data_IF_792763072453
#
_entry.id   IF_792763072453
#
_cell.length_a   1.000
_cell.length_b   1.000
_cell.length_c   1.000
_cell.angle_alpha   90.00
_cell.angle_beta   90.00
_cell.angle_gamma   90.00
#
_symmetry.space_group_name_H-M   'P 1'
#
loop_
_entity.id
_entity.type
_entity.pdbx_description
1 polymer ?
#
# COMPACT_ATOMS: atom_id res chain seq x y z
N UNK A 1 41.09 -33.69 53.13
CA UNK A 1 39.84 -32.71 52.93
C UNK A 1 40.27 -31.32 51.94
N UNK A 2 41.09 -30.74 51.93
CA UNK A 2 41.38 -29.30 51.34
C UNK A 2 41.61 -29.57 50.16
N UNK A 3 42.16 -30.95 49.55
CA UNK A 3 42.54 -31.31 47.70
C UNK A 3 41.31 -31.28 47.25
N UNK A 4 40.36 -32.03 47.73
CA UNK A 4 39.17 -32.69 47.45
C UNK A 4 37.87 -31.62 47.15
N UNK A 5 38.10 -30.41 47.91
CA UNK A 5 37.29 -29.68 47.80
C UNK A 5 37.72 -28.33 46.47
N UNK A 6 38.82 -28.61 46.51
CA UNK A 6 40.06 -27.74 45.11
C UNK A 6 39.29 -28.29 44.13
N UNK A 7 39.59 -29.90 43.88
CA UNK A 7 38.99 -30.51 42.79
C UNK A 7 37.61 -30.49 42.61
N UNK A 8 36.46 -30.17 42.96
CA UNK A 8 35.31 -30.61 43.49
C UNK A 8 34.65 -28.63 42.90
N UNK A 9 34.86 -28.05 43.25
CA UNK A 9 35.08 -26.57 42.83
C UNK A 9 35.45 -26.20 40.94
N UNK A 10 36.27 -27.08 41.00
CA UNK A 10 37.21 -26.59 39.50
C UNK A 10 36.41 -27.19 38.51
N UNK A 11 35.53 -28.62 38.86
CA UNK A 11 35.21 -29.59 38.33
C UNK A 11 33.76 -28.98 37.67
N UNK A 12 32.98 -27.89 38.90
CA UNK A 12 31.90 -27.14 39.23
C UNK A 12 32.08 -25.77 38.00
N UNK A 13 33.13 -25.58 37.87
CA UNK A 13 33.62 -23.92 37.03
C UNK A 13 33.52 -24.44 36.00
N UNK A 14 34.08 -25.91 35.38
CA UNK A 14 34.29 -26.42 34.14
C UNK A 14 33.26 -26.86 33.33
N UNK A 15 31.85 -27.28 34.15
CA UNK A 15 30.42 -27.69 33.61
C UNK A 15 29.69 -26.25 33.87
N UNK A 16 30.00 -25.18 34.62
CA UNK A 16 29.14 -23.99 33.84
C UNK A 16 29.86 -23.48 33.03
N UNK A 17 31.15 -23.46 32.39
CA UNK A 17 31.86 -22.71 31.20
C UNK A 17 31.45 -23.24 29.77
N UNK A 18 31.07 -24.85 30.11
CA UNK A 18 30.28 -25.32 29.16
C UNK A 18 28.58 -25.54 28.88
N UNK A 19 28.42 -24.86 29.99
CA UNK A 19 26.46 -24.96 29.96
C UNK A 19 26.29 -23.13 29.17
N UNK A 20 27.58 -22.80 28.42
CA UNK A 20 27.34 -21.76 27.74
C UNK A 20 27.47 -20.88 26.32
N UNK A 21 27.41 -22.37 26.17
CA UNK A 21 27.37 -23.02 25.00
C UNK A 21 26.01 -22.49 24.48
N UNK A 22 25.38 -21.61 24.07
CA UNK A 22 23.44 -21.39 23.81
C UNK A 22 24.13 -21.82 22.42
N UNK A 23 23.55 -23.37 21.96
CA UNK A 23 23.18 -23.88 20.57
C UNK A 23 22.27 -22.67 19.96
N UNK A 24 22.78 -22.08 19.07
CA UNK A 24 22.68 -20.63 18.17
C UNK A 24 21.77 -21.67 17.43
N UNK A 25 20.36 -21.32 17.12
CA UNK A 25 19.37 -22.43 16.66
C UNK A 25 19.50 -21.70 14.73
N UNK A 26 19.84 -22.84 14.41
CA UNK A 26 19.87 -22.46 12.78
C UNK A 26 19.51 -21.29 12.11
N UNK A 27 19.58 -20.60 11.45
CA UNK A 27 18.69 -19.11 10.97
C UNK A 27 17.48 -19.79 10.05
N UNK A 28 15.88 -19.62 10.80
CA UNK A 28 15.29 -19.95 9.77
C UNK A 28 15.08 -20.41 8.73
N UNK A 29 15.74 -19.09 7.97
CA UNK A 29 15.43 -19.07 6.03
C UNK A 29 16.96 -19.46 5.68
N UNK A 30 17.95 -20.11 6.45
CA UNK A 30 19.00 -20.76 5.56
C UNK A 30 18.63 -22.05 4.61
N UNK A 31 19.04 -21.73 3.59
CA UNK A 31 19.13 -22.31 2.64
C UNK A 31 17.83 -22.56 1.74
N UNK A 32 17.02 -21.86 2.23
CA UNK A 32 15.68 -21.41 1.75
C UNK A 32 15.24 -20.73 0.74
N UNK A 33 13.92 -21.29 0.12
CA UNK A 33 13.65 -19.65 -1.18
C UNK A 33 12.41 -19.34 -0.91
N UNK A 34 12.28 -18.23 -1.14
CA UNK A 34 10.86 -17.69 -0.44
C UNK A 34 10.43 -17.05 -1.47
N UNK A 35 9.08 -16.79 -1.84
CA UNK A 35 8.16 -16.11 -3.04
C UNK A 35 7.80 -14.99 -2.67
N UNK A 36 7.86 -13.86 -3.08
CA UNK A 36 7.08 -12.54 -2.84
C UNK A 36 6.15 -12.23 -3.98
N UNK A 37 4.85 -12.53 -3.01
CA UNK A 37 3.39 -12.75 -4.27
C UNK A 37 3.27 -11.46 -4.02
N UNK A 38 3.10 -10.37 -5.35
CA UNK A 38 2.39 -9.07 -5.57
C UNK A 38 1.22 -9.65 -6.25
N UNK A 39 0.22 -8.70 -5.57
CA UNK A 39 -1.44 -8.77 -6.31
C UNK A 39 -1.50 -7.70 -7.53
N UNK A 40 -0.52 -7.49 -8.22
CA UNK A 40 -0.80 -6.92 -9.64
C UNK A 40 0.03 -7.52 -10.62
N UNK A 41 -0.51 -6.91 -12.09
CA UNK A 41 0.38 -7.03 -13.40
C UNK A 41 1.74 -6.50 -13.36
N UNK A 42 3.00 -7.30 -13.82
CA UNK A 42 4.37 -6.74 -13.98
C UNK A 42 4.52 -5.55 -14.36
N UNK A 43 5.47 -4.51 -14.17
CA UNK A 43 5.67 -3.25 -14.75
C UNK A 43 4.84 -1.88 -13.72
N UNK A 44 3.90 -2.40 -12.77
CA UNK A 44 3.10 -1.28 -11.96
C UNK A 44 3.71 -1.15 -10.85
N UNK A 45 3.25 -0.13 -10.06
CA UNK A 45 3.84 0.24 -8.70
C UNK A 45 4.25 -0.58 -7.79
N UNK A 46 2.99 -1.39 -7.87
CA UNK A 46 3.26 -2.48 -6.73
C UNK A 46 4.57 -3.69 -7.36
N UNK A 47 4.39 -3.62 -8.91
CA UNK A 47 5.15 -4.60 -9.20
C UNK A 47 7.05 -4.34 -8.94
N UNK A 48 7.20 -2.88 -9.21
CA UNK A 48 8.33 -2.16 -8.66
C UNK A 48 8.82 -2.26 -7.36
N UNK A 49 7.89 -1.81 -6.56
CA UNK A 49 8.33 -1.58 -5.35
C UNK A 49 8.49 -3.04 -4.86
N UNK A 50 7.88 -4.64 -5.35
CA UNK A 50 8.37 -5.79 -4.57
C UNK A 50 9.28 -6.44 -4.96
N UNK A 51 9.93 -5.77 -6.29
CA UNK A 51 11.22 -5.78 -7.22
C UNK A 51 12.35 -5.51 -5.98
N UNK A 52 12.18 -4.26 -6.14
CA UNK A 52 13.36 -3.65 -5.42
C UNK A 52 13.85 -3.61 -4.05
N UNK A 53 12.49 -3.88 -3.10
CA UNK A 53 12.31 -4.83 -1.76
C UNK A 53 13.46 -6.21 -2.14
N UNK A 54 12.89 -7.20 -3.01
CA UNK A 54 13.08 -8.87 -2.79
C UNK A 54 14.68 -8.45 -3.55
N UNK A 55 15.09 -7.73 -4.35
CA UNK A 55 16.79 -7.56 -4.31
C UNK A 55 17.43 -7.40 -3.36
N UNK A 56 17.01 -6.68 -2.17
CA UNK A 56 17.82 -6.64 -1.07
C UNK A 56 17.77 -7.19 0.24
N UNK A 57 16.50 -7.88 0.06
CA UNK A 57 15.82 -8.37 1.13
C UNK A 57 16.72 -9.70 1.56
N UNK A 58 17.55 -10.51 0.75
CA UNK A 58 17.86 -11.80 1.41
C UNK A 58 19.09 -11.48 2.02
N UNK A 59 19.98 -10.60 1.94
CA UNK A 59 20.62 -10.10 2.52
C UNK A 59 20.91 -9.91 3.88
N UNK A 60 19.72 -9.10 4.12
CA UNK A 60 19.07 -8.59 5.55
C UNK A 60 18.33 -9.70 6.27
N UNK A 61 18.02 -11.02 5.53
CA UNK A 61 17.31 -12.18 6.09
C UNK A 61 18.48 -13.55 7.03
N UNK A 62 18.61 -13.13 8.18
CA UNK A 62 19.48 -14.52 8.61
C UNK A 62 19.48 -15.87 7.53
N UNK A 63 20.59 -16.29 7.27
CA UNK A 63 20.43 -17.60 6.16
C UNK A 63 20.12 -17.31 4.63
N UNK A 64 20.56 -15.99 4.04
CA UNK A 64 20.53 -15.54 3.10
C UNK A 64 19.57 -16.21 2.04
N UNK A 65 18.29 -16.85 2.66
CA UNK A 65 17.26 -17.32 1.62
C UNK A 65 17.54 -16.55 -0.15
N UNK A 66 17.39 -17.33 -1.32
CA UNK A 66 16.68 -16.53 -2.64
C UNK A 66 15.19 -16.33 -2.16
N UNK A 67 15.17 -14.71 -3.12
CA UNK A 67 13.98 -14.07 -3.39
C UNK A 67 13.25 -14.78 -4.54
N UNK A 68 11.93 -15.18 -4.82
CA UNK A 68 11.36 -15.60 -6.22
C UNK A 68 10.47 -14.79 -6.56
N UNK A 69 9.89 -13.86 -7.32
CA UNK A 69 8.77 -13.17 -7.39
C UNK A 69 7.33 -13.67 -8.41
N UNK A 70 6.35 -13.46 -7.75
CA UNK A 70 5.00 -14.45 -8.39
C UNK A 70 4.20 -13.03 -8.71
N UNK A 71 3.81 -12.41 -9.70
CA UNK A 71 2.56 -11.63 -9.58
C UNK A 71 1.12 -12.38 -10.22
N UNK A 72 0.00 -12.13 -8.79
CA UNK A 72 -1.46 -12.37 -9.10
C UNK A 72 -2.26 -11.92 -9.21
N UNK A 73 -2.15 -11.15 -10.22
CA UNK A 73 -3.28 -10.60 -9.97
C UNK A 73 -5.04 -10.52 -10.58
N UNK A 74 -5.73 -10.08 -10.05
CA UNK A 74 -6.89 -10.09 -10.36
C UNK A 74 -8.51 -9.68 -9.10
N UNK A 75 -9.72 -9.20 -9.98
CA UNK A 75 -10.51 -8.20 -8.96
C UNK A 75 -9.87 -7.54 -7.84
N UNK A 76 -9.06 -6.80 -8.73
CA UNK A 76 -8.74 -5.36 -7.54
C UNK A 76 -7.15 -5.89 -6.74
N UNK A 77 -6.91 -7.18 -6.89
CA UNK A 77 -5.91 -7.57 -5.99
C UNK A 77 -6.55 -8.87 -5.17
N UNK A 78 -7.66 -8.54 -4.76
CA UNK A 78 -8.42 -9.92 -4.29
C UNK A 78 -8.07 -11.31 -4.05
N UNK A 79 -7.77 -11.35 -5.40
CA UNK A 79 -7.72 -13.37 -6.01
C UNK A 79 -6.03 -13.77 -4.86
N UNK A 80 -5.30 -12.74 -4.84
CA UNK A 80 -3.98 -13.15 -4.13
C UNK A 80 -3.85 -13.10 -2.63
N UNK A 81 -5.11 -11.76 -2.27
CA UNK A 81 -5.33 -12.18 -0.67
C UNK A 81 -5.84 -13.07 0.04
N UNK A 82 -7.36 -13.55 -1.21
CA UNK A 82 -7.57 -15.17 -0.91
C UNK A 82 -6.56 -16.13 -0.82
N UNK A 83 -5.82 -16.25 -1.75
CA UNK A 83 -4.82 -17.05 -2.10
C UNK A 83 -3.51 -17.19 -0.91
N UNK A 84 -3.30 -15.97 -0.02
CA UNK A 84 -2.38 -16.12 0.65
C UNK A 84 -3.07 -16.30 2.50
N UNK A 85 -3.99 -16.11 2.20
CA UNK A 85 -4.74 -16.96 3.21
C UNK A 85 -5.49 -18.41 3.13
N UNK A 86 -5.94 -18.59 2.31
CA UNK A 86 -6.18 -20.14 2.24
C UNK A 86 -5.38 -21.09 1.63
N UNK A 87 -4.88 -20.69 1.07
CA UNK A 87 -3.71 -21.33 0.18
C UNK A 87 -2.72 -21.34 0.42
N UNK A 88 -1.23 -20.80 0.90
CA UNK A 88 -0.48 -20.61 0.87
C UNK A 88 -0.11 -21.54 2.33
N UNK A 89 0.64 -22.38 2.16
CA UNK A 89 1.51 -23.27 3.42
C UNK A 89 1.54 -22.09 4.22
N UNK A 90 1.29 -21.96 5.54
CA UNK A 90 1.67 -21.32 6.55
C UNK A 90 3.47 -21.85 7.02
N UNK A 91 3.96 -21.63 6.23
CA UNK A 91 5.59 -22.34 6.28
C UNK A 91 6.64 -21.22 5.94
N UNK A 92 6.06 -19.75 6.07
CA UNK A 92 7.15 -18.44 5.91
C UNK A 92 7.38 -18.84 4.70
N UNK A 93 7.62 -19.08 4.05
CA UNK A 93 8.00 -19.88 2.84
C UNK A 93 7.57 -18.16 1.47
N UNK A 94 6.00 -17.71 1.66
CA UNK A 94 5.65 -17.14 0.93
C UNK A 94 5.40 -15.48 1.80
N UNK A 95 5.83 -14.80 1.15
CA UNK A 95 6.27 -13.40 1.63
C UNK A 95 5.01 -12.20 0.63
N UNK A 96 4.24 -11.58 1.42
CA UNK A 96 3.35 -10.40 0.36
C UNK A 96 4.48 -9.26 -0.09
N UNK A 97 4.06 -9.09 -0.99
CA UNK A 97 4.58 -7.18 -1.28
C UNK A 97 3.02 -6.72 -2.26
N UNK A 98 1.61 -6.60 -1.25
CA UNK A 98 0.39 -5.91 -1.85
C UNK A 98 0.37 -4.45 -1.80
N UNK A 99 -0.56 -4.45 -2.60
CA UNK A 99 -1.23 -2.74 -2.73
C UNK A 99 -2.53 -2.78 -2.36
N UNK A 100 -3.24 -1.95 -1.24
CA UNK A 100 -4.06 -2.04 -1.04
C UNK A 100 -4.79 -3.03 0.15
N UNK A 101 -5.50 -3.57 -0.31
CA UNK A 101 -6.37 -4.88 0.43
C UNK A 101 -7.27 -4.63 1.50
N UNK A 102 -6.51 -4.30 2.40
CA UNK A 102 -7.23 -3.86 3.76
C UNK A 102 -8.92 -3.38 3.53
N UNK A 103 -8.82 -2.37 2.40
CA UNK A 103 -10.06 -1.87 2.18
C UNK A 103 -11.49 -2.95 2.25
N UNK A 104 -10.66 -3.86 1.86
CA UNK A 104 -11.86 -5.56 1.86
C UNK A 104 -12.54 -5.76 2.79
N UNK A 105 -11.59 -5.90 4.27
CA UNK A 105 -11.85 -6.49 5.65
C UNK A 105 -12.81 -4.76 5.89
N UNK A 106 -12.62 -3.73 5.67
CA UNK A 106 -13.10 -2.12 6.17
C UNK A 106 -14.42 -2.48 5.95
N UNK A 107 -14.91 -2.51 4.81
CA UNK A 107 -16.05 -2.54 4.09
C UNK A 107 -17.40 -4.11 3.78
N UNK A 108 -16.60 -4.99 4.55
CA UNK A 108 -16.90 -6.23 4.71
C UNK A 108 -17.41 -6.81 3.46
N UNK A 109 -16.48 -6.62 2.07
CA UNK A 109 -16.28 -7.02 0.70
C UNK A 109 -16.96 -8.60 0.60
N UNK A 110 -17.83 -8.70 0.65
CA UNK A 110 -18.04 -10.63 0.56
C UNK A 110 -17.36 -11.85 -0.53
N UNK A 111 -16.86 -10.78 -1.64
CA UNK A 111 -15.57 -11.04 -2.03
C UNK A 111 -13.73 -11.37 -1.02
N UNK A 112 -14.15 -11.00 0.20
CA UNK A 112 -13.11 -11.20 0.83
C UNK A 112 -13.77 -12.51 1.43
N UNK A 113 -12.89 -13.53 1.47
CA UNK A 113 -13.09 -14.96 2.25
C UNK A 113 -11.80 -15.30 3.24
N UNK A 114 -11.11 -13.83 3.51
CA UNK A 114 -9.79 -14.32 4.91
C UNK A 114 -10.10 -13.34 5.62
N UNK A 115 -9.35 -13.43 6.87
CA UNK A 115 -9.60 -12.78 8.17
C UNK A 115 -8.19 -12.10 8.16
N UNK A 116 -8.18 -10.70 7.52
CA UNK A 116 -6.77 -10.12 7.47
C UNK A 116 -6.46 -9.89 8.99
N UNK A 117 -6.86 -9.89 10.18
CA UNK A 117 -6.47 -9.52 11.69
C UNK A 117 -5.50 -10.88 11.72
N UNK A 118 -5.59 -11.80 11.19
CA UNK A 118 -4.98 -13.25 11.32
C UNK A 118 -3.81 -13.17 10.37
N UNK A 119 -3.75 -12.52 10.26
CA UNK A 119 -1.94 -12.25 8.81
C UNK A 119 -0.72 -11.74 9.97
N UNK A 120 -0.17 -12.64 10.00
CA UNK A 120 1.40 -12.12 10.24
C UNK A 120 2.19 -11.06 9.36
N UNK A 121 1.38 -9.55 10.16
CA UNK A 121 2.09 -8.30 9.53
C UNK A 121 3.33 -8.40 9.52
N UNK A 122 4.04 -7.94 8.92
CA UNK A 122 5.62 -7.58 9.01
C UNK A 122 5.99 -6.09 8.82
N UNK A 123 5.50 -6.02 7.67
CA UNK A 123 5.94 -3.94 7.51
C UNK A 123 4.30 -3.59 6.64
N UNK A 124 4.19 -2.38 6.47
CA UNK A 124 4.02 -1.39 5.31
C UNK A 124 4.80 -0.27 5.23
N UNK A 125 4.80 0.40 4.07
CA UNK A 125 4.72 1.69 3.22
C UNK A 125 4.00 2.59 3.05
N UNK A 126 3.70 3.75 3.90
CA UNK A 126 2.81 4.59 3.36
C UNK A 126 3.17 4.80 2.21
N UNK A 127 2.35 6.16 1.51
CA UNK A 127 1.77 6.59 0.16
C UNK A 127 1.10 7.33 0.00
N UNK A 128 0.60 8.25 -1.18
CA UNK A 128 -0.21 8.45 -1.57
C UNK A 128 -0.45 7.82 -2.99
N UNK A 129 -1.45 8.83 -3.67
CA UNK A 129 -1.91 8.78 -5.45
C UNK A 129 -2.02 9.63 -5.60
N UNK A 130 -1.18 10.44 -6.86
CA UNK A 130 -1.92 11.63 -7.41
C UNK A 130 -2.96 11.50 -8.58
N UNK A 131 -3.91 12.28 -8.69
CA UNK A 131 -4.97 12.21 -9.52
C UNK A 131 -4.47 13.12 -10.77
N UNK A 132 -4.84 12.73 -11.57
CA UNK A 132 -3.93 13.40 -13.13
C UNK A 132 -5.33 13.23 -14.39
N UNK A 133 -5.20 14.41 -15.20
CA UNK A 133 -6.52 14.64 -15.97
C UNK A 133 -5.75 15.15 -17.47
N UNK A 134 -6.30 14.78 -18.52
CA UNK A 134 -5.53 15.24 -19.92
C UNK A 134 -6.00 15.95 -20.27
N UNK A 135 -5.36 17.11 -20.68
CA UNK A 135 -5.36 18.62 -20.77
C UNK A 135 -6.46 19.08 -21.83
N UNK A 136 -6.85 17.84 -23.02
CA UNK A 136 -8.32 18.30 -23.61
C UNK A 136 -9.08 17.55 -23.55
N UNK A 137 -9.26 17.31 -21.54
CA UNK A 137 -10.94 17.53 -21.56
C UNK A 137 -11.52 18.44 -21.68
N UNK A 138 -12.63 18.09 -22.42
CA UNK A 138 -13.31 19.26 -22.22
C UNK A 138 -13.84 19.91 -21.31
N UNK A 139 -14.41 21.44 -20.95
CA UNK A 139 -13.21 22.14 -22.08
C UNK A 139 -11.94 22.94 -22.18
N UNK A 140 -11.04 21.81 -22.29
CA UNK A 140 -9.59 22.18 -21.92
C UNK A 140 -9.51 22.01 -20.35
N UNK A 141 -7.94 21.85 -19.78
CA UNK A 141 -7.72 22.08 -18.38
C UNK A 141 -6.16 22.46 -18.47
N UNK A 142 -5.88 23.74 -17.54
CA UNK A 142 -4.43 24.42 -17.68
C UNK A 142 -4.26 24.51 -16.29
N UNK A 143 -4.86 24.16 -15.66
CA UNK A 143 -4.75 24.73 -13.88
C UNK A 143 -5.63 23.24 -13.03
N UNK A 144 -5.02 22.92 -11.91
CA UNK A 144 -6.20 21.64 -10.80
C UNK A 144 -7.49 22.64 -11.18
N UNK A 145 -7.72 23.92 -10.82
CA UNK A 145 -9.01 24.26 -10.65
C UNK A 145 -9.81 24.56 -11.71
N UNK A 146 -8.95 24.08 -12.88
CA UNK A 146 -10.13 23.79 -14.26
C UNK A 146 -10.95 22.54 -14.20
N UNK A 147 -11.05 21.83 -12.78
CA UNK A 147 -11.60 20.36 -12.83
C UNK A 147 -13.14 21.14 -12.59
N UNK A 148 -13.40 22.27 -12.09
CA UNK A 148 -14.68 22.74 -12.35
C UNK A 148 -15.39 23.04 -13.02
N UNK A 149 -15.11 23.49 -14.30
CA UNK A 149 -15.18 23.65 -15.85
C UNK A 149 -16.04 22.46 -16.35
N UNK A 150 -15.76 21.03 -15.96
CA UNK A 150 -16.07 20.30 -16.65
C UNK A 150 -17.47 19.73 -16.21
N UNK A 151 -18.75 20.22 -16.90
CA UNK A 151 -20.14 19.91 -16.86
C UNK A 151 -20.96 18.43 -17.23
N UNK A 152 -20.12 17.89 -18.17
CA UNK A 152 -20.58 16.83 -18.41
C UNK A 152 -19.74 15.58 -18.08
N UNK A 153 -20.73 14.56 -17.38
CA UNK A 153 -19.74 13.57 -17.04
C UNK A 153 -19.16 12.34 -17.97
N UNK A 154 -19.93 12.60 -19.27
CA UNK A 154 -19.62 11.23 -20.19
C UNK A 154 -18.48 12.26 -21.00
N UNK A 155 -17.96 13.81 -21.19
CA UNK A 155 -16.79 14.26 -21.17
C UNK A 155 -15.72 13.73 -20.02
N UNK A 156 -15.95 13.50 -18.57
CA UNK A 156 -14.92 12.93 -18.05
C UNK A 156 -15.03 11.59 -17.56
N UNK A 157 -14.39 10.67 -18.23
CA UNK A 157 -14.47 9.30 -17.60
C UNK A 157 -13.13 8.97 -16.79
N UNK A 158 -13.33 8.71 -15.51
CA UNK A 158 -12.15 8.04 -14.84
C UNK A 158 -11.83 6.45 -15.00
N UNK A 159 -10.91 6.28 -15.25
CA UNK A 159 -10.78 4.88 -15.28
C UNK A 159 -10.24 4.30 -14.00
N UNK A 160 -11.18 2.75 -13.72
CA UNK A 160 -10.70 2.13 -12.27
C UNK A 160 -10.65 0.53 -12.04
N UNK A 161 -10.40 -0.42 -11.36
CA UNK A 161 -10.65 -1.76 -11.29
C UNK A 161 -11.59 -2.31 -10.77
N UNK A 162 -11.92 -1.83 -9.74
CA UNK A 162 -13.21 -2.19 -8.98
C UNK A 162 -13.94 -1.46 -8.41
N UNK A 163 -15.15 -1.29 -8.28
CA UNK A 163 -16.02 -0.82 -7.25
C UNK A 163 -15.46 -0.36 -6.02
N UNK A 164 -15.19 -1.30 -5.37
CA UNK A 164 -14.82 -1.40 -4.13
C UNK A 164 -13.50 -1.41 -3.89
N UNK A 165 -12.58 -1.64 -4.88
CA UNK A 165 -11.48 -1.22 -4.28
C UNK A 165 -10.71 0.21 -4.44
N UNK A 166 -9.95 -0.08 -3.20
CA UNK A 166 -9.25 1.34 -2.44
C UNK A 166 -9.35 2.57 -3.20
N UNK A 167 -8.60 2.43 -4.67
CA UNK A 167 -8.27 3.16 -5.51
C UNK A 167 -9.78 3.97 -5.87
N UNK A 168 -10.42 3.28 -6.32
CA UNK A 168 -12.04 3.59 -6.89
C UNK A 168 -12.96 4.20 -6.01
N UNK A 169 -12.76 3.70 -4.64
CA UNK A 169 -13.22 4.40 -3.73
C UNK A 169 -13.03 5.78 -3.32
N UNK A 170 -12.04 5.93 -3.16
CA UNK A 170 -11.30 6.86 -2.94
C UNK A 170 -11.90 7.97 -4.12
N UNK A 171 -11.09 7.56 -5.42
CA UNK A 171 -11.72 8.97 -6.43
C UNK A 171 -13.09 9.39 -6.32
N UNK A 172 -14.28 8.23 -6.32
CA UNK A 172 -15.39 8.61 -6.23
C UNK A 172 -15.90 9.43 -5.30
N UNK A 173 -15.18 9.20 -4.48
CA UNK A 173 -15.42 10.32 -2.83
C UNK A 173 -14.56 11.55 -2.91
N UNK A 174 -13.64 11.43 -3.63
CA UNK A 174 -13.05 12.87 -3.57
C UNK A 174 -13.36 13.96 -4.81
N UNK A 175 -14.12 13.33 -6.08
CA UNK A 175 -14.79 13.97 -6.85
C UNK A 175 -16.26 14.01 -6.44
N UNK A 176 -16.99 13.49 -5.61
CA UNK A 176 -17.94 13.72 -4.70
C UNK A 176 -17.76 15.25 -3.72
N UNK A 177 -16.93 14.33 -3.03
CA UNK A 177 -16.16 16.12 -2.20
C UNK A 177 -16.15 17.47 -2.92
N UNK A 178 -15.24 17.28 -4.12
CA UNK A 178 -15.22 18.43 -4.66
C UNK A 178 -16.10 18.75 -5.57
N UNK A 179 -17.73 18.40 -5.47
CA UNK A 179 -18.46 18.77 -6.54
C UNK A 179 -18.24 18.26 -8.54
N UNK A 180 -17.53 17.52 -8.66
CA UNK A 180 -17.71 17.36 -10.08
C UNK A 180 -17.66 16.24 -10.35
N UNK A 181 -18.76 16.10 -11.36
CA UNK A 181 -19.36 15.58 -11.77
C UNK A 181 -18.52 14.12 -13.03
N UNK A 182 -18.68 13.09 -12.97
CA UNK A 182 -17.26 12.12 -13.23
C UNK A 182 -17.99 10.98 -13.99
N UNK A 183 -18.24 10.12 -14.90
CA UNK A 183 -18.36 8.73 -15.10
C UNK A 183 -16.89 7.63 -14.74
N UNK A 184 -17.45 6.74 -13.76
CA UNK A 184 -16.15 5.70 -13.34
C UNK A 184 -16.43 4.64 -14.52
N UNK A 185 -14.99 4.35 -15.07
CA UNK A 185 -15.02 3.39 -16.01
C UNK A 185 -14.40 2.04 -15.29
N UNK A 186 -14.86 1.16 -14.92
CA UNK A 186 -13.93 -0.14 -13.90
C UNK A 186 -14.06 -1.18 -14.85
N UNK A 187 -12.95 -1.69 -14.66
CA UNK A 187 -12.78 -3.29 -14.96
C UNK A 187 -11.61 -3.20 -15.44
N UNK A 188 -10.29 -2.20 -15.73
CA UNK A 188 -9.19 -2.10 -15.92
C UNK A 188 -8.00 -2.85 -14.91
N UNK A 189 -7.44 -4.10 -15.61
CA UNK A 189 -6.65 -5.32 -14.65
C UNK A 189 -5.18 -4.77 -14.13
N UNK A 190 -5.07 -3.25 -13.83
CA UNK A 190 -3.53 -2.63 -13.44
C UNK A 190 -3.57 -1.42 -13.86
N UNK A 191 -2.56 -0.69 -13.74
CA UNK A 191 -2.10 0.88 -13.98
C UNK A 191 -1.46 1.24 -15.56
N UNK A 192 -0.95 -0.32 -15.97
CA UNK A 192 -0.53 -0.21 -16.92
C UNK A 192 -2.03 0.02 -18.38
N UNK A 193 -2.54 -0.97 -17.47
CA UNK A 193 -3.78 -1.17 -18.98
C UNK A 193 -4.86 0.75 -19.03
N UNK A 194 -4.80 1.19 -17.52
CA UNK A 194 -5.91 2.35 -17.75
C UNK A 194 -4.70 3.83 -17.96
N UNK A 195 -3.74 3.57 -17.81
CA UNK A 195 -2.99 4.56 -18.67
C UNK A 195 -2.75 4.35 -20.44
N UNK A 196 -3.14 3.39 -20.71
CA UNK A 196 -3.30 3.24 -22.23
C UNK A 196 -4.09 3.73 -22.62
N UNK A 197 -5.42 3.15 -22.13
CA UNK A 197 -7.08 3.56 -22.28
C UNK A 197 -6.52 5.56 -22.44
N UNK A 198 -6.21 5.90 -21.40
CA UNK A 198 -6.04 7.69 -21.04
C UNK A 198 -5.47 8.37 -22.50
N UNK A 199 -3.79 7.27 -22.88
CA UNK A 199 -3.39 7.93 -24.30
C UNK A 199 -4.31 7.49 -25.05
N UNK A 200 -5.15 7.15 -25.59
CA UNK A 200 -5.94 6.43 -26.30
C UNK A 200 -7.25 7.41 -26.08
N UNK A 201 -7.46 8.28 -25.37
CA UNK A 201 -8.47 9.21 -25.09
C UNK A 201 -10.17 8.40 -24.68
N UNK A 202 -9.89 6.87 -24.20
CA UNK A 202 -11.03 6.34 -23.78
C UNK A 202 -11.43 6.89 -22.64
N UNK A 203 -10.61 6.90 -21.60
CA UNK A 203 -10.93 7.98 -20.15
C UNK A 203 -10.16 9.21 -20.19
N UNK A 204 -10.44 9.85 -19.27
CA UNK A 204 -9.69 11.65 -19.41
C UNK A 204 -8.93 11.93 -17.88
N UNK A 205 -9.24 11.05 -17.08
CA UNK A 205 -8.55 11.00 -15.62
C UNK A 205 -8.12 9.25 -14.86
N UNK A 206 -6.96 9.33 -14.40
CA UNK A 206 -6.45 8.41 -13.27
C UNK A 206 -5.87 8.79 -12.26
N UNK A 207 -5.93 7.62 -11.30
CA UNK A 207 -5.18 8.32 -10.22
C UNK A 207 -4.11 6.85 -10.32
N UNK A 208 -2.53 7.38 -9.62
CA UNK A 208 -1.46 6.69 -9.79
C UNK A 208 -0.77 6.66 -8.52
N UNK A 209 0.30 6.04 -8.51
CA UNK A 209 0.92 5.79 -6.85
C UNK A 209 2.22 6.65 -7.14
N UNK A 210 2.65 7.40 -6.07
CA UNK A 210 4.01 8.31 -6.53
C UNK A 210 4.93 7.73 -7.04
N UNK A 211 5.33 6.24 -6.87
CA UNK A 211 6.22 5.53 -8.11
C UNK A 211 6.31 5.81 -9.05
N UNK A 212 4.67 5.45 -9.46
CA UNK A 212 4.25 5.80 -11.26
C UNK A 212 4.45 6.64 -11.53
N UNK A 213 4.16 7.86 -10.58
CA UNK A 213 4.16 9.34 -10.54
C UNK A 213 5.50 10.04 -11.36
N UNK A 214 6.59 9.35 -10.36
CA UNK A 214 8.09 10.29 -10.89
C UNK A 214 8.52 9.38 -12.07
N UNK A 215 8.04 8.11 -12.17
CA UNK A 215 9.15 7.36 -13.06
C UNK A 215 8.49 7.13 -14.46
N UNK A 216 7.33 7.38 -14.38
CA UNK A 216 6.05 7.23 -15.85
C UNK A 216 5.62 8.28 -15.64
N UNK A 217 4.96 8.96 -15.14
CA UNK A 217 3.77 10.00 -15.51
C UNK A 217 4.72 11.62 -15.67
N UNK A 218 5.26 11.54 -15.05
CA UNK A 218 6.02 12.87 -15.14
C UNK A 218 6.88 12.88 -16.66
N UNK A 219 7.46 12.22 -17.19
CA UNK A 219 8.50 11.87 -17.57
C UNK A 219 7.57 11.74 -19.19
N UNK A 220 6.80 10.75 -19.32
CA UNK A 220 6.06 10.29 -20.53
C UNK A 220 4.38 11.05 -20.44
N UNK A 221 4.64 11.82 -19.74
CA UNK A 221 2.39 12.05 -19.97
C UNK A 221 2.46 13.77 -19.44
N UNK A 222 3.28 14.12 -18.30
CA UNK A 222 3.21 15.59 -17.71
C UNK A 222 4.20 16.54 -19.05
N UNK A 223 5.47 16.26 -18.74
CA UNK A 223 6.48 16.82 -19.72
C UNK A 223 5.77 16.81 -21.47
N UNK A 224 5.51 15.90 -21.98
CA UNK A 224 4.49 16.14 -23.32
C UNK A 224 3.44 16.93 -23.66
N UNK A 225 3.03 17.27 -22.04
CA UNK A 225 1.53 18.21 -21.88
C UNK A 225 0.44 17.34 -22.77
N UNK A 226 0.65 16.29 -22.24
CA UNK A 226 -0.60 15.15 -22.52
C UNK A 226 -1.82 15.68 -20.78
N UNK A 227 -1.00 15.44 -20.11
CA UNK A 227 -2.09 15.53 -18.70
C UNK A 227 -1.50 16.71 -17.79
N UNK A 228 -2.44 17.17 -16.79
CA UNK A 228 -2.21 17.83 -15.61
C UNK A 228 -2.31 17.06 -14.60
N UNK A 229 -1.35 17.30 -13.47
CA UNK A 229 -1.67 16.69 -12.17
C UNK A 229 -3.35 17.83 -11.57
N UNK A 230 -4.11 17.09 -11.04
CA UNK A 230 -5.32 17.69 -10.32
C UNK A 230 -5.27 17.92 -8.59
N UNK A 231 -4.58 17.05 -8.23
CA UNK A 231 -4.28 16.61 -6.42
C UNK A 231 -3.57 15.91 -6.24
N UNK A 232 -2.79 15.59 -5.58
CA UNK A 232 -2.78 14.22 -4.50
C UNK A 232 -3.50 13.51 -3.19
N UNK A 233 -3.71 13.00 -2.20
CA UNK A 233 -4.17 12.61 -1.42
C UNK A 233 -3.53 13.46 -0.35
N UNK A 234 -4.54 13.82 1.12
CA UNK A 234 -3.60 14.00 2.11
C UNK A 234 -2.58 13.33 3.11
N UNK A 235 -1.93 13.65 3.43
CA UNK A 235 -1.12 12.69 4.71
C UNK A 235 -1.81 12.95 6.21
N UNK A 236 -2.88 12.02 6.47
CA UNK A 236 -2.97 11.91 7.60
C UNK A 236 -2.03 11.66 8.76
N UNK A 237 -2.24 12.21 9.80
CA UNK A 237 -2.03 12.25 11.36
C UNK A 237 -2.42 11.67 12.14
N UNK A 238 -2.18 11.23 13.39
CA UNK A 238 -2.86 10.32 14.59
C UNK A 238 -4.14 11.39 15.30
N UNK A 239 -3.56 12.34 15.63
CA UNK A 239 -4.18 13.68 15.86
C UNK A 239 -5.26 14.41 15.01
N UNK A 240 -5.33 13.60 13.54
CA UNK A 240 -6.66 14.54 12.79
C UNK A 240 -5.96 15.52 11.96
N UNK A 241 -4.65 15.69 12.16
CA UNK A 241 -4.19 17.43 11.69
C UNK A 241 -3.59 16.21 9.89
N UNK A 242 -3.30 17.31 9.00
CA UNK A 242 -3.50 16.85 7.37
C UNK A 242 -2.14 17.73 7.33
N UNK A 243 -1.21 17.45 6.25
CA UNK A 243 0.11 17.54 5.74
C UNK A 243 0.23 16.84 4.08
N UNK A 244 1.26 17.95 3.43
CA UNK A 244 1.83 17.41 2.18
C UNK A 244 2.69 16.31 2.50
N UNK A 245 3.00 15.75 0.87
CA UNK A 245 3.84 14.58 1.24
C UNK A 245 5.13 15.76 0.46
N UNK A 246 6.54 16.17 0.82
CA UNK A 246 7.19 17.25 0.82
C UNK A 246 7.79 16.77 -0.37
N UNK A 247 7.98 15.81 -1.18
CA UNK A 247 9.01 15.38 -2.83
C UNK A 247 7.88 15.31 -3.55
N UNK A 248 6.44 15.77 -3.42
CA UNK A 248 5.59 16.12 -4.30
C UNK A 248 5.83 17.94 -4.67
N UNK A 249 5.87 18.32 -6.12
CA UNK A 249 5.59 19.56 -6.19
C UNK A 249 4.89 20.25 -5.55
N UNK A 250 4.99 21.59 -4.92
CA UNK A 250 4.32 22.65 -4.67
C UNK A 250 3.35 23.25 -5.34
N UNK A 251 3.33 23.10 -6.45
CA UNK A 251 2.17 23.43 -7.12
C UNK A 251 1.36 23.22 -7.33
N UNK A 252 1.39 21.70 -6.88
CA UNK A 252 0.16 20.70 -7.37
C UNK A 252 -0.35 20.35 -5.68
N UNK A 253 -1.85 20.68 -5.79
CA UNK A 253 -2.39 21.08 -3.91
C UNK A 253 -3.01 19.64 -3.60
N UNK A 254 -2.86 19.43 -2.54
CA UNK A 254 -3.46 18.70 -1.89
C UNK A 254 -5.22 18.51 -2.16
N UNK A 255 -5.94 16.83 -1.68
CA UNK A 255 -7.35 17.38 -2.09
C UNK A 255 -8.12 18.18 -0.96
N UNK A 256 -7.51 18.29 0.18
CA UNK A 256 -8.51 19.41 1.18
C UNK A 256 -7.32 20.81 0.41
N UNK A 257 -6.32 21.27 -0.02
CA UNK A 257 -6.12 22.41 -0.39
C UNK A 257 -6.70 23.14 -1.23
N UNK A 258 -6.82 21.98 -2.32
CA UNK A 258 -7.83 22.23 -3.60
C UNK A 258 -9.64 22.38 -3.55
N UNK A 259 -9.79 21.57 -2.37
CA UNK A 259 -11.16 21.71 -1.72
C UNK A 259 -11.52 23.24 -1.34
N UNK A 260 -10.45 23.50 -0.46
CA UNK A 260 -10.48 24.88 0.28
C UNK A 260 -10.38 25.93 -0.52
N UNK A 261 -9.75 25.97 -1.72
CA UNK A 261 -9.50 26.80 -2.27
C UNK A 261 -10.52 27.25 -3.39
N UNK A 262 -12.15 26.30 -3.22
CA UNK A 262 -12.79 26.69 -4.13
C UNK A 262 -14.25 26.90 -2.94
N UNK A 263 -13.97 27.06 -2.06
CA UNK A 263 -15.46 26.89 -1.10
C UNK A 263 -14.43 27.79 0.33
N UNK A 264 -13.71 28.37 0.51
CA UNK A 264 -12.71 28.88 1.21
C UNK A 264 -13.25 28.29 2.84
N UNK A 265 -12.80 27.12 2.75
CA UNK A 265 -12.93 26.34 4.09
C UNK A 265 -12.37 24.83 3.92
N UNK A 266 -11.39 24.20 4.80
CA UNK A 266 -11.38 22.71 4.90
C UNK A 266 -12.36 21.98 4.86
N UNK A 267 -12.27 20.77 4.05
CA UNK A 267 -13.36 19.84 4.15
C UNK A 267 -14.44 18.82 5.15
N UNK A 268 -15.49 19.02 5.41
CA UNK A 268 -15.86 18.09 6.57
C UNK A 268 -17.15 17.40 6.21
N UNK A 269 -17.59 16.87 6.80
CA UNK A 269 -18.62 16.06 6.78
C UNK A 269 -18.55 14.24 6.46
N UNK A 270 -19.78 13.24 6.34
CA UNK A 270 -19.38 12.28 6.15
C UNK A 270 -18.68 11.68 5.01
N UNK A 271 -18.54 12.41 3.81
CA UNK A 271 -17.25 12.24 2.50
C UNK A 271 -16.19 12.25 3.08
N UNK A 272 -15.67 13.18 3.76
CA UNK A 272 -14.49 13.94 3.99
C UNK A 272 -14.01 12.53 4.91
N UNK A 273 -14.86 12.02 6.17
CA UNK A 273 -14.59 11.65 7.28
C UNK A 273 -14.31 9.71 6.52
N UNK A 274 -14.70 9.75 5.65
CA UNK A 274 -15.00 8.50 4.44
C UNK A 274 -13.23 8.47 3.80
N UNK A 275 -12.98 9.49 3.00
CA UNK A 275 -12.11 9.54 2.69
C UNK A 275 -10.80 9.32 3.43
N UNK A 276 -10.45 10.06 5.20
CA UNK A 276 -9.88 10.10 5.94
C UNK A 276 -9.83 8.38 6.33
N UNK A 277 -10.35 8.11 6.78
CA UNK A 277 -10.54 6.62 7.10
C UNK A 277 -10.23 5.91 6.10
N UNK A 278 -10.26 5.82 4.97
CA UNK A 278 -9.47 5.21 4.14
C UNK A 278 -8.29 5.58 3.99
N UNK A 279 -7.59 6.66 3.63
CA UNK A 279 -6.66 7.64 3.77
C UNK A 279 -5.55 7.10 5.00
N UNK A 280 -5.96 6.98 5.86
CA UNK A 280 -5.29 6.71 7.42
C UNK A 280 -4.15 5.48 6.94
N UNK A 281 -5.22 4.22 6.94
CA UNK A 281 -4.22 3.12 6.16
C UNK A 281 -3.29 3.14 4.88
N UNK A 282 -4.39 3.96 4.26
CA UNK A 282 -3.50 4.08 2.71
C UNK A 282 -1.83 4.97 2.95
N UNK A 283 -1.80 5.99 3.92
CA UNK A 283 -0.84 6.54 4.19
C UNK A 283 -0.39 5.72 5.01
N UNK A 284 0.22 4.42 5.76
CA UNK A 284 0.88 3.42 6.42
C UNK A 284 1.05 2.51 5.73
N UNK A 285 -0.05 2.02 4.73
CA UNK A 285 0.10 0.75 4.42
C UNK A 285 -0.27 0.21 2.83
N UNK A 286 -0.46 1.52 1.65
CA UNK A 286 -0.24 1.84 0.66
C UNK A 286 0.40 0.15 -0.13
N UNK A 287 1.61 0.20 0.30
CA UNK A 287 2.25 -1.10 0.35
C UNK A 287 2.17 -2.27 1.68
N UNK A 288 2.03 -3.72 1.21
CA UNK A 288 2.16 -3.82 2.94
C UNK A 288 2.70 -5.20 2.76
N UNK A 289 3.04 -6.27 4.07
CA UNK A 289 4.41 -7.13 3.50
C UNK A 289 3.28 -8.17 4.89
N UNK A 290 2.88 -9.16 4.50
CA UNK A 290 2.51 -10.49 5.64
C UNK A 290 3.10 -11.79 5.32
N UNK A 291 3.00 -12.82 6.08
CA UNK A 291 3.10 -14.16 5.90
C UNK A 291 1.72 -14.44 6.32
N UNK A 292 1.50 -15.61 6.14
CA UNK A 292 0.05 -16.74 5.92
C UNK A 292 0.04 -16.68 7.30
N UNK A 293 -1.79 -16.51 8.25
CA UNK A 293 -1.84 -16.76 9.06
C UNK A 293 -1.45 -18.57 9.77
N UNK A 294 -0.91 -18.66 11.07
CA UNK A 294 -0.27 -19.43 11.49
C UNK A 294 1.16 -20.12 11.09
N UNK A 295 2.24 -18.97 10.11
CA UNK A 295 3.14 -18.90 9.93
C UNK A 295 3.71 -19.12 11.30
N UNK A 296 4.77 -19.82 11.71
CA UNK A 296 6.20 -19.95 12.44
C UNK A 296 6.56 -18.67 13.12
N UNK A 297 6.92 -18.45 14.32
CA UNK A 297 7.21 -17.21 14.90
C UNK A 297 8.33 -17.25 14.52
N UNK A 298 9.53 -18.30 14.47
CA UNK A 298 11.06 -17.77 13.91
C UNK A 298 10.97 -17.21 12.46
N UNK A 299 10.05 -17.47 11.78
CA UNK A 299 9.75 -16.66 10.23
C UNK A 299 9.39 -15.33 10.50
N UNK A 300 8.49 -15.39 11.19
CA UNK A 300 7.40 -13.96 11.36
C UNK A 300 8.93 -12.74 12.11
N UNK A 301 9.38 -13.34 13.06
CA UNK A 301 10.70 -12.57 13.68
C UNK A 301 12.01 -11.87 12.65
N UNK A 302 11.96 -12.91 12.43
CA UNK A 302 13.61 -13.27 11.11
C UNK A 302 12.98 -12.13 9.81
N UNK A 303 11.91 -12.17 9.46
CA UNK A 303 11.17 -11.34 8.62
C UNK A 303 11.51 -10.06 8.94
N UNK A 304 10.53 -9.58 10.02
CA UNK A 304 10.52 -8.18 11.05
C UNK A 304 11.80 -7.70 11.29
N UNK A 305 12.77 -8.14 11.30
CA UNK A 305 14.29 -8.04 11.67
C UNK A 305 14.89 -8.08 10.31
N UNK A 306 14.72 -8.18 9.61
CA UNK A 306 14.93 -7.74 7.92
C UNK A 306 14.62 -6.78 7.61
N UNK A 307 13.30 -6.32 7.56
CA UNK A 307 12.70 -5.21 7.44
C UNK A 307 13.06 -4.27 7.92
N UNK A 308 13.13 -4.00 9.56
CA UNK A 308 13.86 -2.98 10.31
C UNK A 308 14.96 -3.01 9.90
N UNK A 309 16.06 -3.37 9.37
CA UNK A 309 17.08 -3.65 9.14
C UNK A 309 17.07 -2.54 7.74
N UNK A 310 16.08 -3.25 6.74
CA UNK A 310 15.91 -2.90 5.28
C UNK A 310 15.44 -1.14 5.61
N UNK A 311 15.00 -0.93 6.50
CA UNK A 311 14.31 0.86 6.14
C UNK A 311 15.56 1.93 6.64
N UNK A 312 16.69 0.70 7.19
CA UNK A 312 17.61 1.79 7.47
C UNK A 312 19.00 1.70 6.01
N UNK A 313 18.91 0.60 5.68
CA UNK A 313 19.48 0.68 4.68
C UNK A 313 19.93 1.30 3.61
N UNK A 314 21.17 2.02 3.61
CA UNK A 314 21.41 3.07 2.30
C UNK A 314 21.46 2.45 1.10
N UNK A 315 21.76 1.00 0.93
CA UNK A 315 21.77 0.17 -0.23
C UNK A 315 20.41 0.34 -0.94
N UNK A 316 19.56 0.04 -0.17
CA UNK A 316 18.24 -0.44 -0.73
C UNK A 316 18.00 0.94 -0.83
N UNK A 317 17.58 2.33 -0.16
CA UNK A 317 17.31 3.53 0.13
C UNK A 317 17.57 4.17 -1.09
N UNK A 318 18.84 4.28 -1.60
CA UNK A 318 19.51 4.52 -3.01
C UNK A 318 19.47 4.16 -4.26
N UNK A 319 18.44 2.79 -3.96
CA UNK A 319 18.18 2.06 -4.98
C UNK A 319 16.82 1.95 -5.24
N UNK A 320 16.02 2.33 -3.91
CA UNK A 320 14.71 2.21 -4.10
C UNK A 320 13.79 4.57 -4.34
N UNK A 321 15.18 5.22 -4.72
CA UNK A 321 15.52 6.54 -4.90
C UNK A 321 15.32 6.18 -6.71
N UNK A 322 16.42 5.74 -6.91
CA UNK A 322 16.38 5.48 -8.23
C UNK A 322 15.06 5.00 -8.98
N UNK A 323 14.31 3.35 -8.36
CA UNK A 323 13.96 2.54 -9.18
C UNK A 323 12.33 3.04 -8.80
N UNK A 324 11.94 3.63 -7.56
CA UNK A 324 10.52 4.63 -7.08
C UNK A 324 10.72 5.95 -7.05
N UNK A 325 11.56 6.72 -7.22
CA UNK A 325 11.71 8.26 -7.04
C UNK A 325 11.58 8.46 -6.07
N UNK A 326 11.22 8.03 -4.81
CA UNK A 326 11.47 8.38 -3.34
C UNK A 326 11.74 7.34 -2.50
N UNK A 327 12.11 8.08 -1.94
CA UNK A 327 12.66 6.65 -0.28
C UNK A 327 11.68 6.70 0.57
N UNK A 328 11.19 5.03 0.73
CA UNK A 328 10.25 4.36 1.45
C UNK A 328 10.25 4.30 2.94
N UNK A 329 8.88 4.80 3.45
CA UNK A 329 9.34 5.19 5.14
C UNK A 329 8.17 3.56 5.50
N UNK A 330 8.92 2.90 6.35
CA UNK A 330 8.38 1.72 7.05
C UNK A 330 7.60 2.08 8.09
N UNK A 331 6.59 1.28 7.94
CA UNK A 331 5.55 1.23 9.50
C UNK A 331 5.88 -0.72 9.89
N UNK A 332 6.28 -0.49 11.15
CA UNK A 332 6.31 -1.83 11.83
C UNK A 332 5.12 -3.02 11.47
N UNK A 333 5.38 -3.66 11.70
CA UNK A 333 3.63 -4.87 11.33
C UNK A 333 2.91 -5.10 12.74
N UNK A 334 3.33 -4.36 13.89
CA UNK A 334 2.87 -4.57 14.77
C UNK A 334 1.45 -2.70 14.67
N UNK A 335 2.26 -2.11 14.67
CA UNK A 335 1.49 -0.83 14.22
C UNK A 335 0.18 -1.04 13.17
N UNK A 336 1.09 -1.72 12.15
CA UNK A 336 0.16 -2.46 10.45
C UNK A 336 -1.09 -2.85 11.29
N UNK A 337 -0.89 -3.39 12.17
CA UNK A 337 -2.14 -4.68 12.38
C UNK A 337 -2.80 -3.80 13.28
N UNK A 338 -2.59 -3.29 14.30
CA UNK A 338 -3.36 -2.32 15.23
C UNK A 338 -4.33 -1.30 14.79
N UNK A 339 -3.70 -0.71 14.00
CA UNK A 339 -4.25 0.12 12.82
C UNK A 339 -5.53 -0.94 12.08
N UNK A 340 -4.93 -1.60 11.72
CA UNK A 340 -6.11 -2.59 10.53
C UNK A 340 -7.11 -2.59 11.80
N UNK A 341 -7.20 -3.30 12.78
CA UNK A 341 -8.19 -3.90 13.69
C UNK A 341 -9.22 -2.40 14.11
N UNK A 342 -8.23 -1.35 14.49
CA UNK A 342 -9.17 -0.16 14.49
C UNK A 342 -9.88 0.07 13.14
N UNK A 343 -9.41 0.65 12.45
CA UNK A 343 -10.21 0.69 11.04
C UNK A 343 -11.46 -0.02 10.92
N UNK A 344 -11.46 -1.66 11.17
CA UNK A 344 -12.57 -2.93 10.65
C UNK A 344 -13.33 -2.34 11.95
N UNK A 345 -12.72 -2.07 13.32
CA UNK A 345 -13.90 -2.25 14.34
C UNK A 345 -14.71 -0.83 14.78
N UNK A 346 -13.86 0.22 14.66
CA UNK A 346 -13.96 1.30 15.44
C UNK A 346 -14.91 2.52 14.72
N UNK A 347 -15.04 2.31 13.87
CA UNK A 347 -15.18 3.05 12.65
C UNK A 347 -16.72 3.03 12.06
N UNK A 348 -18.09 2.01 12.78
CA UNK A 348 -19.09 1.59 12.36
C UNK A 348 -20.17 2.35 11.82
N UNK A 349 -20.15 3.87 11.86
CA UNK A 349 -20.72 4.92 11.14
C UNK A 349 -20.04 5.43 9.90
N UNK A 350 -18.83 5.24 9.47
CA UNK A 350 -18.47 5.54 8.44
C UNK A 350 -18.96 4.26 7.72
N UNK A 351 -18.34 2.98 8.02
CA UNK A 351 -19.07 1.49 7.33
C UNK A 351 -20.00 1.64 6.43
N UNK A 352 -20.95 1.67 7.47
CA UNK A 352 -22.34 1.71 7.07
C UNK A 352 -22.30 3.12 6.54
N UNK A 353 -22.03 3.93 6.28
CA UNK A 353 -22.32 5.25 5.60
C UNK A 353 -21.88 4.89 3.90
N UNK A 354 -20.53 4.21 3.81
CA UNK A 354 -19.71 4.31 3.02
C UNK A 354 -20.51 2.38 2.28
N UNK A 355 -21.39 1.69 2.84
CA UNK A 355 -21.43 0.55 2.09
C UNK A 355 -22.47 0.83 1.36
N UNK A 356 -23.55 2.01 2.10
CA UNK A 356 -24.76 2.10 1.37
C UNK A 356 -24.53 2.78 -0.23
N UNK A 357 -23.09 3.41 -0.03
CA UNK A 357 -22.79 4.46 -1.23
C UNK A 357 -22.42 3.66 -1.91
N UNK A 358 -21.42 2.40 -1.38
CA UNK A 358 -21.17 1.05 -2.79
C UNK A 358 -22.00 0.67 -3.51
N UNK A 359 -23.25 0.39 -2.63
CA UNK A 359 -24.87 -0.46 -3.36
C UNK A 359 -25.47 0.90 -4.31
N UNK A 360 -25.06 1.96 -3.58
CA UNK A 360 -25.71 2.86 -4.87
C UNK A 360 -24.67 3.03 -6.24
N UNK A 361 -23.50 3.00 -6.22
CA UNK A 361 -22.72 2.92 -7.05
C UNK A 361 -22.39 1.49 -8.09
N UNK A 362 -22.94 0.20 -7.14
CA UNK A 362 -23.44 -0.94 -8.04
C UNK A 362 -25.35 -1.23 -8.20
N UNK A 363 -25.87 0.18 -8.70
CA UNK A 363 -26.86 0.25 -9.12
C UNK A 363 -27.71 -1.22 -8.24
N UNK A 364 -27.60 -0.87 -6.66
CA UNK A 364 -28.41 -1.50 -5.99
C UNK A 364 -29.00 -0.65 -5.14
N UNK A 365 -30.03 -0.36 -5.36
CA UNK A 365 -31.35 0.00 -3.88
C UNK A 365 -32.27 -0.83 -3.67
#
# INVERSE_FOLDING_TARGET
MKILKVALTSLLSCLILLANHAVMAKPYYKGKKITMLINYNPGGGADRSGRVIGRHLPRLIEGNPKIIFKNYPGAGGLKAINYMGEVAKPNGMMVTNFSGGYNYAMIRDPGLRVDLTKMNWIAGVGGTSIIYARVDTKPGLKKPSDIWKIKDPNHFKVAGFRVTGTKDMRERLSFKLLGVKHKPVTGFRGTTKSRTALLQNEVQAFGDSRAAWFKTIIPNMVKPGIVIPIYHYDRFHADGSVSRYNDLDASMPTLSELYKSKYGKMPSGMVWEAIRWIQTLQGMMVRNTCLAPGSPKAAVEAMRAAYKKLAKDKTYLNDAMKTLGFKPEFVDGKTVADRLNWAINDNKKVQDWLMNQIAIWKGKK
#
